data_IF_710279750140
#
_entry.id   IF_710279750140
#
_cell.length_a   1.000
_cell.length_b   1.000
_cell.length_c   1.000
_cell.angle_alpha   90.00
_cell.angle_beta   90.00
_cell.angle_gamma   90.00
#
_symmetry.space_group_name_H-M   'P 1'
#
loop_
_entity.id
_entity.type
_entity.pdbx_description
1 polymer ?
#
# COMPACT_ATOMS: atom_id res chain seq x y z
N UNK A 1 2.77 3.24 37.50
CA UNK A 1 2.33 3.15 35.74
C UNK A 1 2.75 4.81 35.42
N UNK A 2 4.16 4.66 34.71
CA UNK A 2 5.02 6.09 34.12
C UNK A 2 5.21 5.74 33.24
N UNK A 3 4.23 7.17 32.18
CA UNK A 3 4.28 6.82 30.76
C UNK A 3 5.39 7.80 30.08
N UNK A 4 6.91 6.95 29.88
CA UNK A 4 7.89 7.93 29.52
C UNK A 4 7.52 8.28 27.64
N UNK A 5 7.76 8.97 26.97
CA UNK A 5 7.72 9.55 25.41
C UNK A 5 9.21 9.13 25.31
N UNK A 6 9.07 7.67 24.18
CA UNK A 6 10.55 7.88 23.31
C UNK A 6 9.79 8.62 21.83
N UNK A 7 11.29 8.78 21.71
CA UNK A 7 11.24 9.36 20.68
C UNK A 7 12.66 8.79 19.29
N UNK A 8 12.77 8.12 18.58
CA UNK A 8 13.25 7.39 17.67
C UNK A 8 13.90 8.45 16.66
N UNK A 9 15.24 9.31 16.70
CA UNK A 9 15.30 9.60 15.17
C UNK A 9 16.83 9.20 15.07
N UNK A 10 16.51 8.34 13.81
CA UNK A 10 17.30 7.38 13.10
C UNK A 10 19.04 7.93 12.62
N UNK A 11 20.21 8.58 13.11
CA UNK A 11 21.05 9.00 12.76
C UNK A 11 21.95 7.82 11.81
N UNK A 12 22.05 8.36 10.80
CA UNK A 12 23.43 7.68 9.83
C UNK A 12 23.47 7.98 8.78
N UNK A 13 23.08 9.22 7.62
CA UNK A 13 22.53 9.06 6.31
C UNK A 13 23.99 8.86 5.55
N UNK A 14 23.78 7.88 4.41
CA UNK A 14 24.70 8.60 2.95
C UNK A 14 24.02 8.01 2.14
N UNK A 15 24.05 9.13 1.29
CA UNK A 15 23.45 9.10 -0.24
C UNK A 15 21.98 8.91 -0.55
N UNK A 16 21.24 10.41 -0.10
CA UNK A 16 19.94 10.90 -0.79
C UNK A 16 18.76 10.27 -0.41
N UNK A 17 18.81 9.65 0.99
CA UNK A 17 16.85 9.65 1.29
C UNK A 17 16.55 10.43 2.85
N UNK A 18 15.80 10.99 2.70
CA UNK A 18 15.18 12.26 3.33
C UNK A 18 13.72 11.56 4.27
N UNK A 19 14.14 11.99 5.75
CA UNK A 19 13.22 11.47 7.31
C UNK A 19 12.27 12.39 6.69
N UNK A 20 10.83 11.78 6.70
CA UNK A 20 9.51 12.13 6.73
C UNK A 20 8.80 13.39 7.98
N UNK A 21 9.44 12.79 9.03
CA UNK A 21 9.28 13.09 10.45
C UNK A 21 9.20 11.85 11.71
N UNK A 22 9.45 12.05 12.93
CA UNK A 22 9.98 11.31 13.83
C UNK A 22 8.71 10.45 14.67
N UNK A 23 8.72 9.44 15.17
CA UNK A 23 7.39 8.55 15.75
C UNK A 23 7.64 8.66 17.37
N UNK A 24 6.05 8.47 17.51
CA UNK A 24 5.94 8.55 18.79
C UNK A 24 5.12 7.60 19.43
N UNK A 25 5.19 7.24 20.77
CA UNK A 25 4.66 5.68 21.09
C UNK A 25 4.98 5.75 22.88
N UNK A 26 3.74 5.28 23.12
CA UNK A 26 3.65 5.29 24.89
C UNK A 26 4.82 4.27 25.03
N UNK A 27 5.79 3.82 26.25
CA UNK A 27 6.65 2.99 26.42
C UNK A 27 5.78 1.97 26.99
N UNK A 28 4.77 1.61 27.53
CA UNK A 28 4.06 0.45 28.36
C UNK A 28 3.70 -0.42 27.08
N UNK A 29 3.83 -0.42 25.46
CA UNK A 29 4.01 -1.40 24.59
C UNK A 29 5.21 -1.37 24.17
N UNK A 30 5.65 -2.81 23.68
CA UNK A 30 6.61 -2.99 22.73
C UNK A 30 7.01 -2.41 21.99
N UNK A 31 8.34 -1.65 21.16
CA UNK A 31 8.32 -0.47 20.17
C UNK A 31 8.02 -1.17 18.90
N UNK A 32 6.76 -0.71 18.32
CA UNK A 32 6.47 -1.18 17.27
C UNK A 32 5.33 0.41 16.62
N UNK A 33 5.73 0.49 15.45
CA UNK A 33 5.29 0.85 13.86
C UNK A 33 6.09 2.02 13.46
N UNK A 34 5.86 2.91 12.09
CA UNK A 34 6.27 3.40 11.18
C UNK A 34 5.96 4.57 10.34
N UNK A 35 6.65 5.15 9.72
CA UNK A 35 6.70 6.62 8.97
C UNK A 35 7.10 6.54 7.52
N UNK A 36 6.72 6.71 6.92
CA UNK A 36 7.39 6.79 5.36
C UNK A 36 8.26 7.61 4.91
N UNK A 37 9.54 7.22 4.19
CA UNK A 37 10.75 7.59 3.96
C UNK A 37 10.22 7.84 2.02
N UNK A 38 10.25 9.63 1.86
CA UNK A 38 10.09 9.48 0.76
C UNK A 38 11.57 10.06 -0.01
N UNK A 39 12.04 9.57 -1.16
CA UNK A 39 13.09 9.99 -2.07
C UNK A 39 12.65 10.77 -3.11
N UNK A 40 13.28 11.85 -3.48
CA UNK A 40 12.85 12.81 -4.55
C UNK A 40 14.01 12.34 -5.83
N UNK A 41 13.30 11.27 -6.51
CA UNK A 41 14.35 11.17 -7.97
C UNK A 41 14.31 12.01 -9.07
N UNK A 42 13.20 12.93 -9.19
CA UNK A 42 13.17 13.50 -10.38
C UNK A 42 13.20 15.37 -9.74
N UNK A 43 13.62 15.72 -8.58
CA UNK A 43 14.05 16.90 -7.97
C UNK A 43 12.56 17.90 -8.12
N UNK A 44 12.26 18.58 -6.82
CA UNK A 44 11.52 19.48 -6.60
C UNK A 44 10.43 19.04 -6.01
N UNK A 45 10.15 17.80 -5.53
CA UNK A 45 9.10 17.28 -4.70
C UNK A 45 8.87 17.80 -3.07
N UNK A 46 10.53 17.30 -2.70
CA UNK A 46 11.03 17.40 -1.13
C UNK A 46 11.75 18.94 -1.59
N UNK A 47 11.41 19.32 -0.25
CA UNK A 47 12.44 20.82 0.73
C UNK A 47 12.57 20.97 1.54
N UNK A 48 13.73 21.71 2.38
CA UNK A 48 13.85 21.64 3.48
C UNK A 48 12.83 22.67 4.32
N UNK A 49 12.65 22.41 5.42
CA UNK A 49 11.94 23.27 5.93
C UNK A 49 12.29 24.69 5.90
N UNK A 50 11.58 25.48 6.14
CA UNK A 50 12.34 27.39 6.18
C UNK A 50 13.27 27.44 8.06
N UNK A 51 11.78 26.98 8.85
CA UNK A 51 12.44 27.35 10.17
C UNK A 51 11.51 26.04 10.98
N UNK A 52 11.15 26.18 12.27
CA UNK A 52 10.86 25.63 12.78
C UNK A 52 10.21 26.22 14.13
N UNK A 53 8.63 26.14 14.38
CA UNK A 53 7.59 26.77 15.58
C UNK A 53 7.45 25.85 16.67
N UNK A 54 8.01 26.11 17.40
CA UNK A 54 8.01 25.25 18.76
C UNK A 54 6.62 25.28 19.03
N UNK A 55 5.76 24.20 19.58
CA UNK A 55 4.12 23.76 19.62
C UNK A 55 4.04 23.35 21.55
N UNK A 56 5.25 22.86 21.90
CA UNK A 56 5.16 22.02 22.83
C UNK A 56 6.54 21.88 23.87
N UNK A 57 6.54 22.16 25.04
CA UNK A 57 7.80 21.55 25.69
C UNK A 57 7.07 21.01 27.32
N UNK A 58 8.15 19.87 27.61
CA UNK A 58 8.00 19.66 29.00
C UNK A 58 8.61 20.19 30.02
N UNK A 59 9.32 21.24 29.90
CA UNK A 59 10.32 21.93 30.69
C UNK A 59 9.56 22.57 31.89
N UNK A 60 7.79 22.99 31.51
CA UNK A 60 7.58 23.66 32.71
C UNK A 60 6.39 22.33 33.20
N UNK A 61 6.48 21.25 32.78
CA UNK A 61 5.68 19.73 34.08
C UNK A 61 6.49 19.00 34.66
N UNK A 62 5.75 19.46 35.96
CA UNK A 62 6.19 18.78 37.42
C UNK A 62 6.15 17.21 37.33
N UNK A 63 6.72 16.56 36.09
CA UNK A 63 6.44 15.12 36.13
C UNK A 63 7.71 14.53 36.51
N UNK A 64 7.77 12.92 36.72
CA UNK A 64 8.95 12.42 36.74
C UNK A 64 9.34 12.02 34.87
N UNK A 65 10.25 12.50 34.71
CA UNK A 65 10.95 12.82 33.20
C UNK A 65 12.27 12.39 33.36
N UNK A 66 13.33 11.70 32.55
CA UNK A 66 14.27 11.27 32.01
C UNK A 66 15.24 12.75 31.80
N UNK A 67 14.51 13.48 30.84
CA UNK A 67 14.71 14.58 29.97
C UNK A 67 13.33 15.79 29.40
N UNK A 68 14.16 16.96 29.13
CA UNK A 68 12.89 17.73 28.88
C UNK A 68 12.76 17.19 27.18
N UNK A 69 11.01 17.13 26.69
CA UNK A 69 11.16 16.55 25.35
C UNK A 69 10.33 18.39 24.86
N UNK A 70 11.00 18.47 23.42
CA UNK A 70 10.12 19.33 22.82
C UNK A 70 9.40 19.36 21.47
N UNK A 71 8.39 19.57 21.25
CA UNK A 71 7.71 19.44 19.98
C UNK A 71 7.74 20.54 18.91
N UNK A 72 8.03 20.66 17.65
CA UNK A 72 8.22 21.21 17.24
C UNK A 72 7.33 20.96 15.53
N UNK A 73 6.85 21.83 14.66
CA UNK A 73 6.34 22.04 13.48
C UNK A 73 7.26 22.71 12.74
N UNK A 74 7.64 22.21 11.72
CA UNK A 74 8.18 22.85 10.59
C UNK A 74 7.75 23.84 9.66
N UNK A 75 7.84 24.79 9.45
CA UNK A 75 7.75 26.05 8.53
C UNK A 75 7.83 25.99 6.66
N UNK A 76 7.19 24.66 6.22
CA UNK A 76 7.39 24.26 5.07
C UNK A 76 7.60 25.95 4.24
N UNK A 77 8.13 25.57 2.82
CA UNK A 77 8.23 26.88 1.85
C UNK A 77 7.01 27.04 1.32
N UNK A 78 6.82 28.43 0.41
CA UNK A 78 5.52 28.47 -0.44
C UNK A 78 5.30 27.00 -1.51
N UNK A 79 4.31 26.56 -1.13
CA UNK A 79 4.03 25.29 -2.17
C UNK A 79 4.40 24.22 -1.64
N UNK A 80 4.62 24.38 -0.46
CA UNK A 80 4.86 23.04 0.13
C UNK A 80 4.23 22.57 1.30
N UNK A 81 3.93 21.52 2.33
CA UNK A 81 3.31 21.32 3.23
C UNK A 81 4.29 20.30 4.28
N UNK A 82 4.11 20.13 5.68
CA UNK A 82 4.50 20.00 6.40
C UNK A 82 3.86 18.17 6.56
N UNK A 83 4.89 17.32 7.19
CA UNK A 83 3.92 15.92 6.97
C UNK A 83 3.81 14.98 8.28
N UNK A 84 4.42 15.99 9.34
CA UNK A 84 4.20 15.92 10.36
C UNK A 84 4.65 16.57 11.07
N UNK A 85 4.81 16.47 12.94
CA UNK A 85 5.81 16.91 13.91
C UNK A 85 6.91 16.38 14.26
N UNK A 86 7.91 17.34 14.57
CA UNK A 86 9.50 16.76 14.97
C UNK A 86 9.50 16.58 16.36
N UNK A 87 10.55 15.94 16.99
CA UNK A 87 10.57 15.66 19.07
C UNK A 87 12.20 16.04 18.78
N UNK A 88 12.37 16.84 19.79
CA UNK A 88 13.82 16.40 20.42
C UNK A 88 13.94 17.01 21.92
N UNK A 89 15.27 16.37 22.12
CA UNK A 89 15.52 16.75 23.44
C UNK A 89 15.99 17.56 24.20
N UNK A 90 16.26 18.63 23.07
CA UNK A 90 17.19 19.93 23.48
C UNK A 90 16.27 21.03 22.91
N UNK A 91 16.08 22.23 24.04
CA UNK A 91 15.66 23.26 23.63
C UNK A 91 16.01 24.15 22.05
N UNK A 92 17.32 23.60 21.35
CA UNK A 92 17.69 24.02 20.56
C UNK A 92 16.57 23.34 19.48
N UNK A 93 16.33 24.51 18.34
CA UNK A 93 15.88 24.45 16.94
C UNK A 93 16.72 23.22 16.50
N UNK A 94 15.60 21.82 16.00
CA UNK A 94 16.42 21.10 14.88
C UNK A 94 16.96 21.33 13.79
N UNK A 95 17.95 20.58 13.62
CA UNK A 95 18.50 20.80 11.66
C UNK A 95 17.23 20.81 10.59
N UNK A 96 17.20 22.17 9.54
CA UNK A 96 16.87 22.16 8.49
C UNK A 96 16.54 20.45 7.70
N UNK A 97 18.08 20.42 8.05
CA UNK A 97 18.85 18.68 7.00
C UNK A 97 17.74 17.73 7.45
N UNK A 98 17.54 17.54 8.29
CA UNK A 98 16.94 16.17 9.34
C UNK A 98 15.52 15.58 8.32
N UNK A 99 15.00 16.98 7.89
CA UNK A 99 13.49 16.36 7.51
C UNK A 99 13.06 17.33 6.45
N UNK A 100 12.09 16.36 5.45
CA UNK A 100 11.91 17.91 4.05
C UNK A 100 10.25 17.78 4.37
N UNK A 101 9.78 19.22 3.88
CA UNK A 101 8.60 18.96 3.54
C UNK A 101 8.10 18.94 1.87
N UNK A 102 7.03 18.55 1.79
CA UNK A 102 6.76 17.80 0.53
C UNK A 102 5.64 18.82 0.04
N UNK A 103 5.58 18.98 -1.64
CA UNK A 103 5.34 19.77 -2.56
C UNK A 103 3.46 19.94 -2.46
N UNK A 104 2.89 21.01 -2.31
CA UNK A 104 1.58 20.49 -1.91
C UNK A 104 -0.01 19.90 -3.10
N UNK A 105 0.98 19.90 -4.44
CA UNK A 105 0.27 18.67 -5.00
C UNK A 105 0.03 17.70 -5.08
N UNK A 106 1.01 16.80 -4.32
CA UNK A 106 1.44 15.72 -3.53
C UNK A 106 0.76 15.62 -2.24
N UNK A 107 0.25 15.91 -1.79
CA UNK A 107 -0.54 16.02 -0.22
C UNK A 107 -1.91 15.97 -0.48
N UNK A 108 -2.55 15.67 0.79
CA UNK A 108 -4.04 15.27 0.55
C UNK A 108 -4.11 16.26 2.53
N UNK A 109 -5.49 16.69 2.60
CA UNK A 109 -5.62 16.89 3.40
C UNK A 109 -5.76 15.84 4.84
N UNK A 110 -5.50 15.98 6.10
CA UNK A 110 -5.40 14.97 7.18
C UNK A 110 -5.70 15.06 8.11
N UNK A 111 -6.45 14.36 9.03
CA UNK A 111 -7.37 14.93 10.63
C UNK A 111 -6.20 13.64 11.43
N UNK A 112 -6.40 14.02 12.66
CA UNK A 112 -6.30 13.74 13.89
C UNK A 112 -7.00 11.75 13.85
N UNK A 113 -6.24 10.96 14.16
CA UNK A 113 -6.89 9.71 14.19
C UNK A 113 -7.01 9.04 15.69
N UNK A 114 -5.86 8.58 16.25
CA UNK A 114 -5.86 8.23 17.31
C UNK A 114 -5.14 8.61 18.14
N UNK A 115 -5.62 8.93 19.59
CA UNK A 115 -4.81 9.69 20.29
C UNK A 115 -3.80 8.97 21.33
N UNK A 116 -2.79 8.70 20.72
CA UNK A 116 -1.51 8.75 21.45
C UNK A 116 -0.87 8.77 22.54
N UNK A 117 -1.35 10.28 23.27
CA UNK A 117 -0.80 10.50 24.39
C UNK A 117 -0.89 11.96 24.10
N UNK A 118 -0.80 12.29 25.86
CA UNK A 118 -1.13 13.52 26.63
C UNK A 118 -1.18 13.72 28.03
N UNK A 119 -0.71 14.78 28.46
CA UNK A 119 -0.18 14.55 30.34
C UNK A 119 -1.16 13.99 31.28
N UNK A 120 -2.72 13.96 30.56
CA UNK A 120 -3.41 12.99 31.62
C UNK A 120 -3.57 11.53 30.98
N UNK A 121 -4.31 10.87 31.33
CA UNK A 121 -4.71 9.56 31.14
C UNK A 121 -5.42 9.24 29.93
N UNK A 122 -6.25 10.23 29.45
CA UNK A 122 -7.16 10.47 28.61
C UNK A 122 -6.93 11.52 28.10
N UNK A 123 -7.43 11.65 26.80
CA UNK A 123 -7.31 13.33 25.78
C UNK A 123 -8.17 13.93 26.71
N UNK A 124 -7.27 16.01 26.91
CA UNK A 124 -7.80 16.96 27.32
C UNK A 124 -8.17 17.51 26.13
N UNK A 125 -9.58 17.79 25.80
CA UNK A 125 -10.05 18.93 24.92
C UNK A 125 -9.40 20.59 25.03
N UNK A 126 -9.11 20.87 26.66
CA UNK A 126 -8.18 22.00 26.28
C UNK A 126 -6.99 22.16 26.60
N UNK A 127 -6.13 20.80 26.48
CA UNK A 127 -5.03 20.51 26.92
C UNK A 127 -4.03 20.42 26.02
N UNK A 128 -2.45 19.66 26.30
CA UNK A 128 -1.86 19.31 24.83
C UNK A 128 -2.45 17.37 24.88
N UNK A 129 -2.17 17.38 23.26
CA UNK A 129 -2.84 16.23 23.03
C UNK A 129 -1.75 15.45 21.65
N UNK A 130 -1.12 14.52 21.97
CA UNK A 130 -0.87 13.96 20.75
C UNK A 130 -1.73 12.98 19.82
N UNK A 131 -1.70 12.88 18.58
CA UNK A 131 -2.63 11.91 17.76
C UNK A 131 -1.83 11.09 16.51
N UNK A 132 -1.97 10.04 16.56
CA UNK A 132 -1.59 9.60 14.91
C UNK A 132 -2.69 10.22 13.77
N UNK A 133 -1.45 10.77 12.65
CA UNK A 133 -2.61 11.60 11.69
C UNK A 133 -3.36 10.58 10.62
N UNK A 134 -4.09 10.54 9.68
CA UNK A 134 -5.02 9.64 8.31
C UNK A 134 -5.14 10.81 7.25
N UNK A 135 -5.16 10.59 6.58
CA UNK A 135 -5.79 11.20 5.76
C UNK A 135 -7.63 11.42 6.05
N UNK A 136 -8.43 12.35 5.36
CA UNK A 136 -9.41 12.73 5.66
C UNK A 136 -9.99 12.27 4.78
N UNK A 137 -9.92 12.11 3.39
CA UNK A 137 -10.70 11.74 2.29
C UNK A 137 -10.60 10.84 2.04
N UNK A 138 -11.40 9.39 1.97
CA UNK A 138 -11.22 8.07 2.59
C UNK A 138 -12.26 7.37 1.43
N UNK A 139 -12.30 6.13 0.95
CA UNK A 139 -12.99 5.28 0.06
C UNK A 139 -11.81 4.77 -1.11
N UNK A 140 -12.25 4.03 -1.81
CA UNK A 140 -11.96 3.24 -3.32
C UNK A 140 -10.88 4.11 -3.91
N UNK A 141 -11.69 5.65 -4.26
CA UNK A 141 -11.28 6.67 -5.22
C UNK A 141 -10.29 8.15 -4.47
N UNK A 142 -9.95 7.53 -3.36
CA UNK A 142 -9.20 8.83 -2.41
C UNK A 142 -7.64 7.80 -2.14
N UNK A 143 -7.04 9.00 -2.86
CA UNK A 143 -5.77 9.15 -2.86
C UNK A 143 -4.55 9.29 -1.63
N UNK A 144 -5.37 9.78 -0.35
CA UNK A 144 -4.51 10.01 0.49
C UNK A 144 -4.10 8.94 1.44
N UNK A 145 -2.96 8.72 1.32
CA UNK A 145 -1.72 8.01 2.13
C UNK A 145 -1.20 8.20 3.42
N UNK A 146 -1.93 6.96 4.33
CA UNK A 146 -1.16 7.35 5.97
C UNK A 146 0.37 7.45 5.83
N UNK A 147 0.77 8.29 6.71
CA UNK A 147 2.32 8.28 6.65
C UNK A 147 3.32 8.25 7.64
N UNK A 148 2.25 7.59 8.72
CA UNK A 148 2.71 7.10 10.38
C UNK A 148 3.22 7.88 11.02
N UNK A 149 3.55 9.25 10.89
CA UNK A 149 3.13 10.34 11.58
C UNK A 149 2.22 10.85 12.28
N UNK A 150 2.75 11.86 13.23
CA UNK A 150 1.79 12.52 14.31
C UNK A 150 1.32 13.86 14.68
N UNK A 151 0.66 14.50 14.75
CA UNK A 151 0.05 15.31 14.77
C UNK A 151 -0.20 15.89 17.00
N UNK A 152 0.40 16.97 16.85
CA UNK A 152 0.22 17.73 18.02
C UNK A 152 -0.73 18.89 18.36
N UNK A 153 -1.45 18.84 19.22
CA UNK A 153 -2.85 19.90 19.22
C UNK A 153 -2.60 20.41 21.08
N UNK A 154 -2.84 21.96 21.08
CA UNK A 154 -2.98 22.58 22.16
C UNK A 154 -4.57 23.00 22.32
N UNK A 155 -5.50 21.90 22.94
CA UNK A 155 -7.05 22.65 22.92
C UNK A 155 -7.46 24.30 22.88
N UNK A 156 -8.22 24.52 22.51
CA UNK A 156 -9.00 25.99 22.47
C UNK A 156 -8.31 26.92 21.99
N UNK A 157 -6.91 26.32 21.27
CA UNK A 157 -5.87 27.44 20.04
C UNK A 157 -6.72 26.39 18.89
N UNK A 158 -6.29 27.79 18.15
CA UNK A 158 -6.51 27.56 16.40
C UNK A 158 -5.42 26.06 16.10
N UNK A 159 -5.64 24.39 15.31
CA UNK A 159 -5.07 23.75 15.28
C UNK A 159 -4.24 23.87 15.06
N UNK A 160 -3.24 23.28 15.14
CA UNK A 160 -1.49 23.00 14.08
C UNK A 160 -1.87 22.19 13.04
N UNK A 161 -2.57 21.47 13.15
CA UNK A 161 -2.92 20.60 12.04
C UNK A 161 -3.09 21.24 10.64
N UNK A 162 -3.86 22.66 10.68
CA UNK A 162 -3.95 22.97 9.86
C UNK A 162 -2.56 23.81 8.82
N UNK A 163 -1.57 23.26 9.26
CA UNK A 163 -0.14 23.05 8.39
C UNK A 163 0.06 21.34 7.87
N UNK A 164 -0.21 20.77 8.48
CA UNK A 164 -0.18 19.03 8.57
C UNK A 164 -0.93 18.82 7.38
N UNK A 165 -0.17 18.14 6.30
CA UNK A 165 -1.05 17.29 5.31
C UNK A 165 -0.20 15.73 5.24
N UNK A 166 -1.38 15.34 4.76
CA UNK A 166 -1.35 13.65 4.61
C UNK A 166 -0.49 13.33 3.05
N UNK A 167 0.08 12.34 2.76
CA UNK A 167 0.64 12.64 1.13
C UNK A 167 -0.63 11.59 0.20
N UNK A 168 -0.30 12.06 -0.53
CA UNK A 168 -1.51 11.32 -1.93
C UNK A 168 -0.61 10.91 -3.03
N UNK A 169 -1.27 9.79 -3.31
CA UNK A 169 -0.79 9.10 -4.83
C UNK A 169 -1.08 10.42 -6.00
N UNK A 170 0.18 10.72 -6.96
CA UNK A 170 0.05 11.12 -8.11
C UNK A 170 -0.45 11.20 -8.84
N UNK A 171 -1.01 9.97 -9.07
CA UNK A 171 -1.85 9.19 -10.67
C UNK A 171 -2.88 8.15 -9.57
N UNK A 172 -3.99 8.41 -10.15
CA UNK A 172 -4.92 7.34 -9.85
C UNK A 172 -5.20 6.34 -10.90
N UNK A 173 -4.16 6.46 -11.48
CA UNK A 173 -4.13 5.15 -12.84
C UNK A 173 -4.15 3.96 -12.36
N UNK A 174 -4.93 3.19 -11.99
CA UNK A 174 -5.41 1.79 -11.88
C UNK A 174 -5.70 1.49 -12.92
N UNK A 175 -5.10 -0.07 -13.39
CA UNK A 175 -5.42 -0.69 -14.70
C UNK A 175 -7.01 -0.89 -15.23
N UNK A 176 -7.96 -0.37 -13.82
CA UNK A 176 -9.81 -0.14 -14.19
C UNK A 176 -9.53 1.23 -14.84
N UNK A 177 -8.88 1.97 -15.07
CA UNK A 177 -9.25 3.36 -15.82
C UNK A 177 -8.92 3.22 -17.29
N UNK A 178 -8.03 2.44 -17.56
CA UNK A 178 -7.51 1.77 -18.67
C UNK A 178 -8.69 1.05 -19.52
N UNK A 179 -9.75 -0.05 -18.64
CA UNK A 179 -10.51 -0.30 -19.01
C UNK A 179 -11.57 0.39 -19.52
N UNK A 180 -11.93 1.19 -18.92
CA UNK A 180 -13.06 2.48 -18.77
C UNK A 180 -12.50 3.32 -19.97
N UNK A 181 -11.85 3.59 -20.25
CA UNK A 181 -11.06 4.27 -21.49
C UNK A 181 -11.07 4.29 -22.39
N UNK A 182 -11.22 2.75 -22.94
CA UNK A 182 -11.11 1.91 -23.70
C UNK A 182 -12.46 1.54 -24.10
N UNK A 183 -13.49 1.66 -23.61
CA UNK A 183 -14.74 1.82 -23.75
C UNK A 183 -15.95 1.04 -23.33
N UNK A 184 -15.55 0.14 -21.79
CA UNK A 184 -15.82 -0.62 -21.25
C UNK A 184 -17.82 -0.09 -20.76
N UNK A 185 -18.39 -1.09 -20.80
CA UNK A 185 -19.82 -0.31 -20.09
C UNK A 185 -20.16 -0.67 -19.26
N UNK A 186 -20.81 -0.08 -18.57
CA UNK A 186 -21.90 -0.48 -17.30
C UNK A 186 -23.57 -0.89 -17.98
N UNK A 187 -24.14 -1.83 -17.58
CA UNK A 187 -25.30 -2.55 -17.79
C UNK A 187 -26.05 -2.39 -16.35
N UNK A 188 -26.86 -2.30 -16.54
CA UNK A 188 -28.42 -2.31 -15.52
C UNK A 188 -29.37 -3.56 -16.15
N UNK A 189 -29.90 -4.02 -15.35
CA UNK A 189 -31.03 -5.29 -14.93
C UNK A 189 -32.26 -4.31 -15.60
N UNK A 190 -32.78 -5.04 -16.77
CA UNK A 190 -34.49 -4.32 -16.75
C UNK A 190 -34.10 -3.02 -17.94
N UNK A 191 -32.76 -2.60 -18.68
CA UNK A 191 -32.19 -1.62 -19.23
C UNK A 191 -31.36 -1.71 -19.76
N UNK A 192 -31.27 -3.45 -20.11
CA UNK A 192 -29.74 -4.01 -21.25
C UNK A 192 -30.07 -3.27 -22.57
N UNK A 193 -30.51 -3.18 -23.53
CA UNK A 193 -30.28 -2.42 -24.03
C UNK A 193 -29.78 -1.11 -24.29
N UNK A 194 -29.56 -0.75 -23.73
CA UNK A 194 -29.12 1.15 -23.28
C UNK A 194 -28.25 1.09 -22.06
N UNK A 195 -26.86 0.54 -22.38
CA UNK A 195 -25.42 0.30 -21.60
C UNK A 195 -24.93 1.79 -21.60
N UNK A 196 -24.34 2.31 -20.38
CA UNK A 196 -23.78 3.28 -20.42
C UNK A 196 -22.04 3.08 -20.50
N UNK A 197 -21.66 4.40 -20.80
CA UNK A 197 -20.04 4.48 -20.96
C UNK A 197 -19.63 3.83 -19.25
N UNK A 198 -18.92 3.86 -19.00
CA UNK A 198 -18.20 4.06 -17.42
C UNK A 198 -17.25 5.46 -17.60
N UNK A 199 -17.24 6.33 -16.76
CA UNK A 199 -15.94 7.18 -16.86
C UNK A 199 -15.24 6.63 -16.34
N UNK A 200 -13.93 7.69 -16.77
CA UNK A 200 -12.71 7.82 -16.83
C UNK A 200 -12.27 7.11 -15.37
N UNK A 201 -12.74 7.63 -14.09
CA UNK A 201 -13.17 7.78 -12.52
C UNK A 201 -13.68 6.43 -11.91
N UNK A 202 -14.29 6.26 -13.22
CA UNK A 202 -15.21 4.83 -12.82
C UNK A 202 -16.84 5.45 -11.60
N UNK A 203 -16.88 7.18 -11.84
CA UNK A 203 -17.83 8.01 -11.04
C UNK A 203 -19.22 7.58 -10.94
N UNK A 204 -19.73 6.91 -11.86
CA UNK A 204 -20.90 6.43 -12.53
C UNK A 204 -21.06 4.90 -11.97
N UNK A 205 -20.08 4.42 -11.06
CA UNK A 205 -20.32 2.81 -10.77
C UNK A 205 -21.20 2.69 -9.57
N UNK A 206 -21.87 1.79 -9.35
CA UNK A 206 -22.31 1.85 -8.10
C UNK A 206 -21.98 1.77 -7.03
N UNK A 207 -22.07 2.59 -6.14
CA UNK A 207 -21.39 2.59 -4.77
C UNK A 207 -21.88 2.07 -3.57
N UNK A 208 -21.17 1.12 -2.80
CA UNK A 208 -21.85 0.32 -1.63
C UNK A 208 -22.86 -0.63 -2.00
N UNK A 209 -23.22 -1.47 -1.26
CA UNK A 209 -24.85 -2.55 -1.19
C UNK A 209 -24.20 -3.77 -1.07
N UNK A 210 -25.13 -4.30 -1.84
CA UNK A 210 -24.70 -6.42 -1.72
C UNK A 210 -24.58 -6.63 -3.16
N UNK A 211 -23.99 -7.53 -3.30
CA UNK A 211 -24.04 -8.38 -4.98
C UNK A 211 -25.35 -8.41 -5.30
N UNK A 212 -26.58 -8.27 -5.35
CA UNK A 212 -27.81 -8.14 -6.47
C UNK A 212 -27.71 -8.60 -7.72
N UNK A 213 -26.90 -8.68 -8.00
CA UNK A 213 -27.08 -9.13 -9.43
C UNK A 213 -27.70 -7.82 -10.57
N UNK A 214 -27.93 -6.30 -9.74
CA UNK A 214 -27.96 -5.09 -10.53
C UNK A 214 -27.86 -4.57 -11.71
N UNK A 215 -26.52 -4.63 -11.56
CA UNK A 215 -25.47 -3.98 -12.62
C UNK A 215 -24.36 -4.88 -12.54
N UNK A 216 -23.97 -4.71 -13.91
CA UNK A 216 -22.23 -5.51 -14.52
C UNK A 216 -21.91 -4.93 -15.19
N UNK A 217 -20.55 -5.18 -15.47
CA UNK A 217 -19.73 -4.26 -16.62
C UNK A 217 -19.41 -5.52 -18.39
N UNK A 218 -19.76 -4.90 -18.82
CA UNK A 218 -19.19 -5.77 -20.61
C UNK A 218 -18.12 -4.98 -21.03
N UNK A 219 -18.00 -5.38 -22.23
CA UNK A 219 -16.88 -5.30 -23.59
C UNK A 219 -17.57 -4.34 -24.30
N UNK A 220 -16.89 -3.23 -24.99
CA UNK A 220 -17.23 -2.76 -26.07
C UNK A 220 -18.09 -3.21 -27.19
N UNK A 221 -18.93 -2.11 -27.36
CA UNK A 221 -20.20 -2.99 -28.60
C UNK A 221 -19.30 -2.85 -30.29
N UNK A 222 -18.68 -2.28 -30.44
CA UNK A 222 -17.43 -2.23 -31.55
C UNK A 222 -16.70 -3.16 -31.16
N UNK A 223 -17.02 -4.24 -32.24
CA UNK A 223 -15.95 -5.73 -32.68
C UNK A 223 -14.68 -5.30 -32.24
N UNK A 224 -14.07 -3.98 -33.01
CA UNK A 224 -12.61 -3.87 -33.13
C UNK A 224 -12.03 -3.54 -31.35
N UNK A 225 -13.13 -2.50 -31.09
CA UNK A 225 -12.84 -1.99 -29.79
C UNK A 225 -13.21 -3.45 -28.38
N UNK A 226 -13.77 -4.37 -28.73
CA UNK A 226 -13.75 -5.20 -27.99
C UNK A 226 -12.59 -5.99 -28.31
N UNK A 227 -12.10 -6.91 -28.92
CA UNK A 227 -11.29 -8.05 -29.36
C UNK A 227 -9.70 -6.78 -28.71
N UNK A 228 -9.60 -6.00 -29.13
CA UNK A 228 -8.31 -5.06 -28.30
C UNK A 228 -8.92 -4.63 -26.67
N UNK A 229 -9.70 -4.43 -26.12
CA UNK A 229 -10.03 -4.89 -25.24
C UNK A 229 -10.20 -5.62 -24.03
N UNK A 230 -10.60 -6.90 -25.12
CA UNK A 230 -10.58 -8.37 -24.17
C UNK A 230 -8.55 -8.64 -24.43
N UNK A 231 -7.86 -8.10 -25.38
CA UNK A 231 -6.28 -8.21 -25.28
C UNK A 231 -5.81 -8.12 -24.15
N UNK A 232 -6.45 -7.24 -23.76
CA UNK A 232 -5.54 -6.13 -22.27
C UNK A 232 -4.50 -5.53 -23.21
N UNK A 233 -3.57 -4.52 -22.14
CA UNK A 233 -2.23 -3.61 -22.84
C UNK A 233 -1.29 -4.31 -21.82
N UNK A 234 -0.38 -5.47 -21.61
CA UNK A 234 0.61 -6.24 -20.85
C UNK A 234 2.18 -4.64 -20.56
N UNK A 235 2.30 -4.01 -22.08
CA UNK A 235 3.47 -3.21 -21.84
C UNK A 235 3.04 -2.15 -20.97
N UNK A 236 1.67 -1.76 -20.86
CA UNK A 236 0.82 -0.63 -20.10
C UNK A 236 0.03 -1.05 -18.69
N UNK A 237 0.35 -1.90 -18.69
CA UNK A 237 -0.30 -2.79 -17.41
C UNK A 237 0.45 -2.35 -15.96
N UNK A 238 -0.75 -1.89 -14.85
CA UNK A 238 -0.31 -1.56 -13.47
C UNK A 238 -0.86 -2.17 -12.46
N UNK A 239 -0.10 -2.92 -11.76
CA UNK A 239 -0.61 -3.58 -10.73
C UNK A 239 -1.35 -2.98 -9.40
N UNK A 240 -2.28 -3.54 -8.54
CA UNK A 240 -2.44 -2.61 -7.54
C UNK A 240 -2.18 -3.70 -6.15
N UNK A 241 -1.13 -3.10 -5.57
CA UNK A 241 -0.60 -2.96 -4.30
C UNK A 241 -0.79 -2.76 -2.94
N UNK A 242 -1.32 -3.75 -2.12
CA UNK A 242 -2.44 -3.61 -1.00
C UNK A 242 -1.28 -4.53 0.00
N UNK A 243 -0.89 -4.15 0.74
CA UNK A 243 0.26 -4.47 1.96
C UNK A 243 -0.56 -4.30 3.52
N UNK A 244 -0.91 -5.62 4.12
CA UNK A 244 -1.34 -5.51 5.21
C UNK A 244 -0.64 -6.60 6.34
N UNK A 245 -0.66 -6.00 8.00
CA UNK A 245 0.02 -6.52 8.83
C UNK A 245 -0.76 -7.89 8.68
N UNK A 246 0.18 -8.75 9.34
CA UNK A 246 -0.56 -10.67 9.21
C UNK A 246 -0.31 -10.80 10.84
N UNK A 247 -0.78 -11.71 11.43
CA UNK A 247 -0.66 -12.26 12.67
C UNK A 247 0.42 -11.55 13.75
N UNK A 248 -0.04 -10.72 14.29
CA UNK A 248 0.22 -9.61 15.09
C UNK A 248 1.37 -8.68 14.82
N UNK A 249 1.14 -8.54 13.25
CA UNK A 249 2.47 -8.06 12.47
C UNK A 249 3.55 -8.73 13.18
N UNK A 250 3.73 -9.91 13.24
CA UNK A 250 4.68 -10.50 12.59
C UNK A 250 5.11 -10.62 11.53
N UNK A 251 4.29 -10.68 10.00
CA UNK A 251 4.62 -10.73 8.74
C UNK A 251 3.90 -9.50 8.27
N UNK A 252 4.32 -9.08 7.44
CA UNK A 252 3.68 -8.90 5.99
C UNK A 252 3.81 -9.11 4.71
N UNK A 253 2.07 -8.89 4.49
CA UNK A 253 1.65 -9.14 3.24
C UNK A 253 1.30 -8.07 2.24
N UNK A 254 2.18 -8.41 1.14
CA UNK A 254 2.12 -7.80 -0.21
C UNK A 254 1.17 -8.50 -0.83
N UNK A 255 -0.06 -8.30 -0.77
CA UNK A 255 -0.61 -8.48 -2.22
C UNK A 255 -0.89 -7.48 -3.36
N UNK A 256 -0.30 -8.38 -4.58
CA UNK A 256 -0.24 -7.77 -5.76
C UNK A 256 -1.29 -8.52 -6.24
N UNK A 257 -2.38 -7.41 -6.44
CA UNK A 257 -3.55 -7.67 -7.50
C UNK A 257 -3.65 -6.99 -8.99
N UNK A 258 -3.78 -8.17 -10.18
CA UNK A 258 -3.58 -8.07 -11.36
C UNK A 258 -5.00 -8.33 -12.08
N UNK A 259 -5.25 -6.74 -12.84
CA UNK A 259 -6.68 -6.99 -13.74
C UNK A 259 -6.46 -7.65 -14.73
N UNK A 260 -7.64 -8.33 -14.70
CA UNK A 260 -7.54 -9.04 -16.72
C UNK A 260 -9.34 -8.26 -17.22
N UNK A 261 -9.08 -7.89 -18.06
CA UNK A 261 -10.06 -7.26 -19.00
C UNK A 261 -10.82 -8.50 -18.88
N UNK A 262 -11.22 -9.46 -19.80
CA UNK A 262 -11.09 -10.57 -20.06
C UNK A 262 -10.70 -12.35 -19.50
N UNK A 263 -12.07 -12.90 -18.77
CA UNK A 263 -11.70 -13.99 -19.02
C UNK A 263 -11.83 -15.09 -20.19
N UNK A 264 -11.16 -16.01 -20.75
CA UNK A 264 -11.99 -17.01 -21.49
C UNK A 264 -12.42 -18.24 -21.50
N UNK A 265 -12.77 -18.91 -22.33
CA UNK A 265 -13.84 -20.02 -22.16
C UNK A 265 -12.82 -20.97 -21.35
N UNK A 266 -13.82 -21.76 -20.48
CA UNK A 266 -13.26 -22.92 -19.40
C UNK A 266 -12.89 -24.17 -20.67
N UNK A 267 -12.17 -24.88 -20.32
CA UNK A 267 -11.70 -26.48 -20.76
C UNK A 267 -12.20 -27.39 -19.61
N UNK A 268 -13.01 -28.55 -20.16
CA UNK A 268 -13.04 -29.40 -19.29
C UNK A 268 -11.94 -30.51 -19.49
N UNK A 269 -11.13 -31.56 -18.76
CA UNK A 269 -10.46 -32.38 -19.35
C UNK A 269 -11.15 -33.87 -18.88
N UNK A 270 -11.12 -34.82 -19.47
CA UNK A 270 -11.93 -36.16 -19.06
C UNK A 270 -10.64 -37.21 -19.65
N UNK A 271 -9.99 -37.32 -18.81
CA UNK A 271 -8.66 -38.14 -18.44
C UNK A 271 -7.31 -37.65 -19.57
N UNK A 272 -7.54 -38.45 -20.97
CA UNK A 272 -6.98 -38.31 -21.73
C UNK A 272 -7.08 -36.74 -22.91
N UNK A 273 -8.36 -36.44 -22.78
CA UNK A 273 -9.27 -35.70 -23.57
C UNK A 273 -9.59 -33.95 -23.10
N UNK A 274 -9.75 -33.35 -24.17
CA UNK A 274 -9.52 -32.37 -23.74
C UNK A 274 -10.90 -31.89 -24.28
N UNK A 275 -12.49 -31.24 -23.78
CA UNK A 275 -13.20 -30.71 -24.05
C UNK A 275 -13.70 -29.11 -23.82
N UNK A 276 -13.59 -29.08 -24.72
CA UNK A 276 -13.84 -27.38 -24.85
C UNK A 276 -15.56 -27.19 -23.94
N UNK A 277 -15.45 -25.93 -23.23
CA UNK A 277 -17.20 -25.81 -22.52
C UNK A 277 -17.97 -24.74 -23.01
N UNK A 278 -17.60 -24.10 -24.33
CA UNK A 278 -18.22 -23.52 -25.40
C UNK A 278 -17.90 -21.98 -24.69
N UNK A 279 -18.73 -21.01 -24.08
CA UNK A 279 -18.35 -19.66 -23.41
C UNK A 279 -18.61 -19.66 -22.05
N UNK A 280 -18.67 -21.41 -21.35
CA UNK A 280 -18.53 -21.46 -20.05
C UNK A 280 -17.53 -21.29 -19.09
N UNK A 281 -17.21 -20.17 -18.45
CA UNK A 281 -16.08 -19.77 -17.46
C UNK A 281 -15.92 -18.20 -18.41
N UNK A 282 -16.37 -17.71 -19.50
CA UNK A 282 -15.71 -16.20 -19.63
C UNK A 282 -16.88 -15.32 -18.96
N UNK A 283 -15.98 -14.45 -18.35
CA UNK A 283 -16.09 -13.35 -17.93
C UNK A 283 -15.56 -11.94 -18.40
N UNK A 284 -16.27 -10.61 -17.72
CA UNK A 284 -15.57 -9.48 -18.04
C UNK A 284 -15.30 -8.83 -17.02
N UNK A 285 -13.94 -8.46 -16.73
CA UNK A 285 -13.56 -7.99 -15.58
C UNK A 285 -13.01 -8.95 -14.57
N UNK A 286 -11.75 -9.30 -14.51
CA UNK A 286 -11.48 -10.33 -13.38
C UNK A 286 -10.54 -9.87 -12.55
N UNK A 287 -10.31 -10.06 -11.21
CA UNK A 287 -9.49 -9.42 -10.28
C UNK A 287 -8.62 -10.60 -9.59
N UNK A 288 -7.17 -11.22 -9.80
CA UNK A 288 -6.36 -12.12 -8.90
C UNK A 288 -5.45 -11.61 -8.49
N UNK A 289 -5.14 -12.33 -7.62
CA UNK A 289 -3.72 -11.83 -6.92
C UNK A 289 -2.73 -12.90 -6.52
N UNK A 290 -1.26 -12.43 -6.45
CA UNK A 290 -0.79 -13.01 -5.96
C UNK A 290 0.28 -12.62 -4.35
N UNK A 291 -0.07 -12.60 -3.04
CA UNK A 291 0.66 -12.73 -1.74
C UNK A 291 1.39 -13.15 -1.55
N UNK A 292 2.67 -12.16 -1.39
CA UNK A 292 3.70 -12.66 -0.76
C UNK A 292 3.41 -12.17 0.46
N UNK A 293 4.14 -13.36 1.50
CA UNK A 293 4.25 -13.24 2.85
C UNK A 293 5.78 -12.84 3.58
N UNK A 294 6.19 -11.89 4.18
CA UNK A 294 7.60 -11.64 4.47
C UNK A 294 7.39 -11.36 6.06
N UNK A 295 8.89 -12.41 6.62
CA UNK A 295 8.50 -12.12 8.32
C UNK A 295 9.44 -10.90 8.47
N UNK A 296 8.98 -9.80 9.26
CA UNK A 296 9.23 -8.82 9.69
C UNK A 296 10.65 -8.65 10.56
N UNK A 297 11.05 -9.65 11.23
CA UNK A 297 12.32 -10.21 11.86
C UNK A 297 13.20 -10.43 10.76
N UNK A 298 13.15 -10.75 10.12
CA UNK A 298 14.18 -11.16 9.25
C UNK A 298 14.09 -10.76 7.38
N UNK A 299 13.29 -10.12 7.24
CA UNK A 299 13.15 -9.65 5.55
C UNK A 299 12.74 -10.94 4.97
N UNK A 300 12.72 -12.04 5.10
CA UNK A 300 12.22 -12.74 4.00
C UNK A 300 11.42 -13.19 3.60
N UNK A 301 11.62 -13.61 2.75
CA UNK A 301 10.14 -14.22 1.84
C UNK A 301 9.94 -15.75 2.91
N UNK A 302 9.14 -15.98 3.10
CA UNK A 302 8.67 -17.06 3.86
C UNK A 302 7.38 -18.17 3.15
N UNK A 303 6.54 -17.37 2.72
CA UNK A 303 5.80 -18.55 1.72
C UNK A 303 5.38 -17.02 0.67
N UNK A 304 4.23 -17.83 -0.15
CA UNK A 304 3.32 -16.94 -1.48
C UNK A 304 2.25 -17.39 -1.51
N UNK A 305 1.07 -16.83 -1.39
CA UNK A 305 0.01 -17.51 -1.55
C UNK A 305 -0.46 -16.75 -3.14
N UNK A 306 -0.83 -17.90 -3.91
CA UNK A 306 -1.46 -18.25 -5.26
C UNK A 306 -3.34 -18.67 -5.29
N UNK A 307 -3.96 -16.71 -6.21
CA UNK A 307 -5.03 -16.60 -5.90
C UNK A 307 -5.45 -18.22 -6.99
N UNK A 308 -6.61 -18.80 -6.24
CA UNK A 308 -6.98 -20.26 -7.33
C UNK A 308 -8.31 -20.24 -7.12
N UNK A 309 -8.94 -20.96 -8.11
CA UNK A 309 -10.35 -21.18 -7.49
C UNK A 309 -11.34 -21.17 -6.08
N UNK A 310 -12.23 -20.63 -5.86
CA UNK A 310 -12.91 -20.68 -4.32
C UNK A 310 -11.93 -20.90 -3.38
N UNK A 311 -10.51 -20.21 -3.38
CA UNK A 311 -9.79 -20.47 -2.39
C UNK A 311 -8.08 -19.89 -2.91
N UNK A 312 -6.93 -20.72 -2.72
CA UNK A 312 -5.98 -20.31 -3.13
C UNK A 312 -4.59 -20.88 -2.15
N UNK A 313 -3.70 -21.69 -2.83
CA UNK A 313 -2.65 -22.40 -2.22
C UNK A 313 -1.39 -21.56 -1.63
N UNK A 314 -1.14 -21.46 -0.41
CA UNK A 314 -0.20 -21.15 0.26
C UNK A 314 1.21 -21.80 -0.34
N UNK A 315 2.59 -21.31 -0.70
CA UNK A 315 4.34 -22.42 -1.45
C UNK A 315 4.93 -22.00 -0.17
N UNK A 316 5.56 -22.81 -0.02
CA UNK A 316 6.82 -22.10 0.95
C UNK A 316 8.05 -21.29 0.20
N UNK A 317 8.69 -20.98 0.60
CA UNK A 317 9.79 -20.03 -0.28
C UNK A 317 10.81 -20.81 -0.92
N UNK A 318 11.19 -22.26 -0.27
CA UNK A 318 12.13 -22.85 -0.87
C UNK A 318 11.82 -23.78 -1.82
N UNK A 319 9.98 -23.64 -2.11
CA UNK A 319 9.61 -25.08 -3.25
C UNK A 319 9.07 -23.90 -4.54
N UNK A 320 9.66 -22.14 -4.37
CA UNK A 320 8.87 -21.65 -5.34
C UNK A 320 10.58 -21.61 -6.49
N UNK A 321 9.73 -21.53 -7.55
CA UNK A 321 10.66 -20.99 -8.58
C UNK A 321 11.40 -19.48 -8.17
N UNK A 322 11.98 -18.71 -8.60
CA UNK A 322 12.62 -17.73 -8.85
C UNK A 322 13.63 -17.02 -10.11
N UNK A 323 13.39 -16.04 -10.57
CA UNK A 323 14.16 -15.37 -11.88
C UNK A 323 14.67 -14.17 -11.46
N UNK A 324 15.75 -13.58 -12.05
CA UNK A 324 16.17 -12.57 -12.36
C UNK A 324 16.87 -12.12 -10.68
N UNK A 325 17.55 -13.11 -9.93
CA UNK A 325 17.69 -12.76 -8.66
C UNK A 325 16.39 -13.59 -7.31
N UNK A 326 15.74 -12.68 -7.00
CA UNK A 326 14.73 -12.15 -5.63
C UNK A 326 13.28 -12.47 -6.49
N UNK A 327 13.06 -12.42 -7.65
CA UNK A 327 11.91 -12.08 -7.93
C UNK A 327 11.04 -13.80 -8.06
N UNK A 328 9.99 -13.86 -7.27
CA UNK A 328 8.96 -14.80 -7.26
C UNK A 328 8.21 -14.56 -8.85
N UNK A 329 8.40 -16.44 -9.65
CA UNK A 329 7.96 -16.86 -10.66
C UNK A 329 6.02 -17.33 -10.35
N UNK A 330 4.91 -16.32 -10.61
CA UNK A 330 3.89 -16.77 -11.18
C UNK A 330 3.41 -17.22 -11.77
N UNK A 331 2.53 -18.26 -12.22
CA UNK A 331 1.84 -18.54 -13.77
C UNK A 331 0.27 -18.42 -13.45
N UNK A 332 -0.18 -17.53 -14.65
CA UNK A 332 -1.64 -17.52 -14.80
C UNK A 332 -2.31 -18.60 -15.59
N UNK A 333 -2.98 -19.01 -15.24
CA UNK A 333 -4.11 -20.39 -15.88
C UNK A 333 -4.37 -19.70 -17.07
N UNK A 334 -4.25 -20.33 -18.72
CA UNK A 334 -4.96 -20.26 -19.82
C UNK A 334 -6.43 -19.61 -19.50
N UNK A 335 -7.02 -18.69 -20.18
CA UNK A 335 -8.18 -18.59 -20.14
C UNK A 335 -9.14 -18.08 -18.46
N UNK A 336 -8.50 -19.03 -17.65
CA UNK A 336 -8.88 -19.04 -15.89
C UNK A 336 -8.19 -17.88 -15.29
N UNK A 337 -6.98 -17.26 -16.06
CA UNK A 337 -5.63 -16.28 -14.94
C UNK A 337 -5.19 -16.25 -13.58
N UNK A 338 -6.18 -17.79 -12.96
CA UNK A 338 -5.50 -18.08 -11.32
C UNK A 338 -4.62 -18.43 -11.61
N UNK A 339 -3.50 -18.07 -10.42
CA UNK A 339 -2.14 -17.97 -10.57
C UNK A 339 -1.86 -19.35 -9.91
N UNK A 340 -0.78 -20.20 -10.33
CA UNK A 340 0.02 -21.00 -9.58
C UNK A 340 1.68 -20.72 -9.55
N UNK A 341 2.09 -21.42 -8.75
CA UNK A 341 3.61 -21.72 -8.68
C UNK A 341 4.83 -22.61 -9.45
N UNK A 342 4.17 -23.76 -10.25
CA UNK A 342 4.56 -24.49 -11.19
C UNK A 342 3.82 -24.24 -12.33
N UNK A 343 4.32 -24.47 -13.62
CA UNK A 343 3.77 -24.82 -14.98
C UNK A 343 3.53 -26.65 -14.83
N UNK A 344 2.59 -26.20 -15.36
CA UNK A 344 2.21 -27.92 -16.12
C UNK A 344 0.16 -28.10 -16.02
N UNK A 345 -0.37 -29.15 -16.10
CA UNK A 345 -1.78 -29.17 -15.89
C UNK A 345 -2.01 -29.42 -14.39
N UNK A 346 -3.17 -28.18 -14.51
CA UNK A 346 -3.89 -28.16 -12.85
C UNK A 346 -5.52 -28.45 -13.27
N UNK A 347 -5.44 -29.51 -12.64
CA UNK A 347 -7.33 -30.28 -12.57
C UNK A 347 -7.99 -29.46 -11.28
N UNK A 348 -9.16 -28.90 -11.90
CA UNK A 348 -10.09 -28.51 -10.59
C UNK A 348 -11.15 -29.76 -10.48
N UNK A 349 -10.85 -31.22 -9.95
CA UNK A 349 -11.69 -32.07 -10.10
C UNK A 349 -10.83 -33.37 -9.60
N UNK A 350 -11.20 -34.85 -9.77
CA UNK A 350 -10.60 -36.20 -9.52
C UNK A 350 -10.68 -36.91 -10.36
N UNK A 351 -9.35 -38.12 -10.32
CA UNK A 351 -10.23 -38.96 -11.13
C UNK A 351 -8.92 -38.69 -12.73
N UNK A 352 -8.86 -37.56 -13.11
CA UNK A 352 -8.03 -36.93 -14.12
C UNK A 352 -9.34 -36.99 -14.99
N UNK A 353 -10.58 -36.17 -14.27
CA UNK A 353 -11.58 -35.36 -14.57
C UNK A 353 -11.72 -34.22 -13.90
N UNK A 354 -12.01 -33.10 -14.35
CA UNK A 354 -12.07 -31.54 -13.87
C UNK A 354 -12.33 -30.82 -15.30
N UNK A 355 -12.06 -29.06 -14.50
CA UNK A 355 -11.95 -27.90 -15.21
C UNK A 355 -10.70 -28.08 -15.71
N UNK A 356 -9.82 -27.67 -16.52
CA UNK A 356 -8.66 -27.54 -16.72
C UNK A 356 -8.07 -25.80 -16.52
N UNK A 357 -7.02 -25.59 -16.06
CA UNK A 357 -5.90 -24.32 -15.45
C UNK A 357 -4.88 -24.59 -15.72
N UNK A 358 -4.63 -25.23 -17.20
CA UNK A 358 -3.26 -25.34 -17.26
C UNK A 358 -2.92 -24.21 -17.39
N UNK A 359 -1.01 -24.04 -17.02
CA UNK A 359 -0.11 -23.06 -17.04
C UNK A 359 0.94 -23.64 -17.75
N UNK A 360 1.33 -22.53 -17.99
CA UNK A 360 2.87 -22.59 -18.75
C UNK A 360 3.73 -21.67 -19.01
N UNK A 361 5.30 -21.55 -19.02
CA UNK A 361 6.18 -20.56 -19.37
C UNK A 361 5.74 -19.94 -20.86
N UNK A 362 5.93 -18.66 -20.49
CA UNK A 362 5.35 -17.80 -21.88
C UNK A 362 6.83 -16.85 -22.34
N UNK A 363 6.55 -16.60 -23.51
CA UNK A 363 6.88 -15.20 -23.90
C UNK A 363 6.35 -13.76 -23.24
N UNK A 364 5.56 -14.03 -22.96
CA UNK A 364 4.40 -12.57 -22.49
C UNK A 364 5.00 -12.63 -20.94
N UNK A 365 5.66 -11.82 -20.31
CA UNK A 365 5.97 -12.04 -18.87
C UNK A 365 5.66 -10.42 -18.76
N UNK A 366 4.64 -10.45 -17.64
CA UNK A 366 4.75 -9.28 -16.62
C UNK A 366 5.56 -8.71 -15.25
N UNK A 367 6.46 -7.82 -15.57
CA UNK A 367 7.16 -7.32 -14.24
C UNK A 367 6.31 -6.53 -13.29
N UNK A 368 5.63 -7.13 -12.36
CA UNK A 368 4.21 -6.74 -11.42
C UNK A 368 5.53 -5.34 -10.04
N UNK A 369 6.89 -5.32 -10.65
CA UNK A 369 7.90 -4.74 -9.57
C UNK A 369 8.03 -3.25 -10.85
N UNK A 370 7.34 -3.50 -11.66
CA UNK A 370 7.46 -2.24 -13.20
C UNK A 370 6.89 -0.80 -12.60
N UNK A 371 5.58 -1.31 -12.57
CA UNK A 371 4.27 -0.16 -12.86
C UNK A 371 3.13 -0.88 -11.84
N UNK A 372 3.63 -0.28 -10.75
CA UNK A 372 2.10 -0.69 -9.96
C UNK A 372 1.75 0.94 -9.16
N UNK A 373 0.40 0.75 -8.75
CA UNK A 373 -0.07 1.50 -7.57
C UNK A 373 -0.51 0.74 -6.09
N UNK A 374 0.03 2.30 -5.26
CA UNK A 374 -0.05 1.42 -3.83
C UNK A 374 -1.44 2.11 -3.27
N UNK A 375 -2.31 1.15 -2.95
CA UNK A 375 -3.37 1.28 -2.78
C UNK A 375 -4.24 1.42 -1.12
N UNK A 376 -2.96 0.37 -0.55
CA UNK A 376 -2.97 0.39 1.27
C UNK A 376 -1.45 0.06 1.34
N UNK A 377 -1.25 0.75 2.76
CA UNK A 377 0.30 -0.19 3.04
C UNK A 377 0.41 1.08 4.32
N UNK A 378 -0.75 0.87 5.09
CA UNK A 378 -0.91 1.84 6.66
C UNK A 378 -0.28 1.15 7.67
N UNK A 379 0.81 0.28 7.69
CA UNK A 379 1.42 -0.41 8.62
C UNK A 379 2.74 -0.89 8.22
N UNK A 380 3.47 -0.62 7.45
CA UNK A 380 4.68 -0.93 6.94
C UNK A 380 5.81 -0.13 7.31
N UNK A 381 6.49 -0.46 8.24
CA UNK A 381 7.47 0.08 8.70
C UNK A 381 9.30 -1.29 8.08
N UNK A 382 10.23 -0.18 8.06
CA UNK A 382 11.94 -0.51 7.67
C UNK A 382 12.04 -1.39 9.25
N UNK A 383 12.64 -2.78 8.69
CA UNK A 383 13.56 -3.24 9.65
C UNK A 383 14.50 -4.49 8.28
N UNK A 384 14.28 -4.58 7.50
CA UNK A 384 15.47 -5.08 6.55
C UNK A 384 16.29 -4.56 5.74
N UNK A 385 17.50 -4.44 6.65
CA UNK A 385 18.87 -4.11 6.79
C UNK A 385 20.00 -5.17 6.98
N UNK A 386 20.25 -6.22 6.52
CA UNK A 386 21.40 -7.10 7.08
C UNK A 386 22.39 -6.31 7.71
N UNK A 387 22.42 -6.66 9.34
CA UNK A 387 23.54 -6.27 9.67
C UNK A 387 25.21 -6.56 8.94
N UNK A 388 25.61 -6.26 8.15
CA UNK A 388 27.06 -6.63 7.94
C UNK A 388 27.72 -7.16 9.43
N UNK A 389 28.45 -7.94 9.42
CA UNK A 389 29.13 -8.92 10.85
C UNK A 389 30.19 -8.06 10.76
N UNK A 390 31.06 -7.03 11.93
CA UNK A 390 32.15 -6.66 12.23
C UNK A 390 32.87 -7.85 13.00
N UNK A 391 33.30 -9.01 12.95
CA UNK A 391 34.12 -9.61 13.62
C UNK A 391 35.51 -8.38 14.07
N UNK A 392 35.54 -8.20 15.53
CA UNK A 392 36.82 -7.15 16.00
C UNK A 392 37.61 -8.62 16.90
N UNK A 393 38.43 -9.02 16.36
CA UNK A 393 39.77 -9.98 17.31
C UNK A 393 39.65 -9.20 18.54
N UNK A 394 39.76 -9.44 19.35
CA UNK A 394 40.22 -8.96 20.99
C UNK A 394 42.17 -8.73 20.35
N UNK A 395 42.58 -7.22 20.99
CA UNK A 395 43.96 -6.78 20.67
C UNK A 395 44.79 -8.00 21.56
N UNK A 396 45.95 -9.02 20.64
CA UNK A 396 47.05 -9.21 21.59
C UNK A 396 47.69 -8.13 22.63
N UNK A 397 47.79 -8.85 23.76
CA UNK A 397 49.48 -8.42 24.27
C UNK A 397 49.68 -9.67 24.68
#
# INVERSE_FOLDING_TARGET
MNRSLIVLGTSSLQRSHFQATGKLQANNKPFFGWVLVAKDDSGGALKKPLDYTLVWSSESLKIKQDGNGYIWLPTPPDGYKAIGHVVTNSPDKPSLDKIRCVRSDLTDQCEAHKWTWGPGNTSDANGFNVYSLRPSNRGIQAMGVSVGTFGAQIGGVVSPLSNIACLKNAKSNLSLSWFFVNGALLYKKGEESKPVAIEPTGSNLPQGGSNDGAYWLDLPIDEGAKERVMKGDLGNSQVCVHIKPMLGATFTDIAIWVFYPFNGPAKAKVKLVNVPLGKIGEHVGDWEHVTLRVSNFNGELQRVYFSEHSGGTWVDASELEFQNGNKVVAYASLHGHAFYSKPGLVLQGSGGIGISNDTEKSKLVMDTGVNYSLVSAEYLHEDCMPKEGLHSDPPMS
#
